data_IF_552003897290
#
_entry.id   IF_552003897290
#
_cell.length_a   1.000
_cell.length_b   1.000
_cell.length_c   1.000
_cell.angle_alpha   90.00
_cell.angle_beta   90.00
_cell.angle_gamma   90.00
#
_symmetry.space_group_name_H-M   'P 1'
#
loop_
_entity.id
_entity.type
_entity.pdbx_description
1 polymer ?
#
# COMPACT_ATOMS: atom_id res chain seq x y z
N UNK A 1 4.77 60.20 -31.00
CA UNK A 1 4.70 59.09 -30.21
C UNK A 1 5.92 59.26 -28.41
N UNK A 2 5.81 59.47 -27.95
CA UNK A 2 6.65 59.56 -26.88
C UNK A 2 6.78 57.92 -25.96
N UNK A 3 7.81 56.83 -26.00
CA UNK A 3 8.18 55.90 -25.49
C UNK A 3 7.99 56.29 -23.91
N UNK A 4 6.64 55.05 -23.22
CA UNK A 4 6.70 54.90 -22.13
C UNK A 4 7.83 54.29 -21.18
N UNK A 5 8.61 54.68 -19.61
CA UNK A 5 8.89 54.12 -19.14
C UNK A 5 8.85 52.89 -18.39
N UNK A 6 9.97 52.08 -18.42
CA UNK A 6 9.88 50.55 -17.68
C UNK A 6 9.59 50.79 -16.24
N UNK A 7 8.94 50.17 -15.75
CA UNK A 7 8.97 50.07 -14.47
C UNK A 7 9.86 49.13 -14.03
N UNK A 8 10.85 49.45 -12.86
CA UNK A 8 11.87 48.11 -12.39
C UNK A 8 10.92 47.67 -11.41
N UNK A 9 11.30 45.93 -11.58
CA UNK A 9 10.93 44.56 -10.42
C UNK A 9 11.48 45.12 -9.15
N UNK A 10 10.73 44.46 -8.16
CA UNK A 10 11.14 44.60 -6.31
C UNK A 10 11.78 43.59 -6.18
N UNK A 11 13.00 43.97 -5.39
CA UNK A 11 14.12 43.07 -4.75
C UNK A 11 13.33 42.01 -4.10
N UNK A 12 14.02 40.96 -3.81
CA UNK A 12 13.75 39.44 -2.97
C UNK A 12 13.49 39.59 -1.44
N UNK A 13 12.75 39.39 -0.78
CA UNK A 13 12.78 39.37 0.87
C UNK A 13 14.51 38.74 1.11
N UNK A 14 14.96 39.52 1.91
CA UNK A 14 15.70 38.66 3.13
C UNK A 14 15.53 37.95 3.88
N UNK A 15 16.31 36.78 3.85
CA UNK A 15 16.36 35.33 4.14
C UNK A 15 16.74 35.58 6.04
N UNK A 16 15.71 35.48 6.69
CA UNK A 16 15.95 34.91 8.40
C UNK A 16 16.72 34.25 8.61
N UNK A 17 18.33 34.31 9.54
CA UNK A 17 19.06 33.74 9.79
C UNK A 17 18.71 33.54 11.49
N UNK A 18 17.60 32.19 11.27
CA UNK A 18 17.56 31.46 12.82
C UNK A 18 18.80 30.96 13.32
N UNK A 19 19.25 31.12 14.06
CA UNK A 19 19.98 30.36 15.28
C UNK A 19 19.21 29.04 15.91
N UNK A 20 18.89 27.83 15.63
CA UNK A 20 18.69 26.87 16.55
C UNK A 20 19.57 26.67 17.66
N UNK A 21 19.61 27.01 18.48
CA UNK A 21 20.11 26.74 19.92
C UNK A 21 20.14 24.68 19.90
N UNK A 22 21.03 24.19 19.81
CA UNK A 22 20.90 23.11 20.18
C UNK A 22 20.48 22.45 21.71
N UNK A 23 18.88 21.71 21.90
CA UNK A 23 18.54 21.61 23.69
C UNK A 23 19.04 19.83 23.41
N UNK A 24 20.13 19.38 24.05
CA UNK A 24 20.65 18.26 24.31
C UNK A 24 19.81 17.23 25.40
N UNK A 25 19.23 16.13 25.48
CA UNK A 25 18.25 15.57 26.27
C UNK A 25 19.10 14.84 26.55
N UNK A 26 19.47 14.60 28.20
CA UNK A 26 20.71 13.36 28.99
C UNK A 26 20.09 11.85 28.43
N UNK A 27 20.70 10.79 28.06
CA UNK A 27 20.36 9.86 28.06
C UNK A 27 19.78 9.10 29.08
N UNK A 28 18.81 7.97 29.04
CA UNK A 28 17.76 7.25 29.92
C UNK A 28 19.21 6.29 30.91
N UNK A 29 18.78 6.01 32.37
CA UNK A 29 19.40 5.20 32.97
C UNK A 29 19.57 3.47 32.38
N UNK A 30 20.07 2.61 32.95
CA UNK A 30 20.78 1.67 32.42
C UNK A 30 19.65 0.82 33.58
N UNK A 31 19.41 -0.28 32.60
CA UNK A 31 18.90 -1.31 33.93
C UNK A 31 19.56 -2.64 34.98
N UNK A 32 19.39 -2.43 35.90
CA UNK A 32 20.45 -3.16 37.19
C UNK A 32 21.00 -4.67 36.36
N UNK A 33 22.31 -4.97 36.81
CA UNK A 33 22.20 -6.41 36.73
C UNK A 33 22.26 -7.13 37.50
N UNK A 34 21.46 -7.92 37.46
CA UNK A 34 21.35 -9.57 37.86
C UNK A 34 22.14 -10.71 37.40
N UNK A 35 23.25 -10.45 38.35
CA UNK A 35 23.94 -12.14 38.63
C UNK A 35 23.43 -13.24 39.33
N UNK A 36 23.15 -14.15 38.32
CA UNK A 36 22.69 -15.12 39.34
C UNK A 36 23.56 -16.67 39.10
N UNK A 37 24.91 -16.85 39.80
CA UNK A 37 25.80 -17.91 39.03
C UNK A 37 24.31 -19.26 39.75
N UNK A 38 24.52 -20.09 38.81
CA UNK A 38 23.71 -21.68 39.71
C UNK A 38 24.57 -22.48 38.73
N UNK A 39 25.71 -23.01 39.90
CA UNK A 39 26.73 -24.09 39.97
C UNK A 39 25.84 -25.16 40.75
N UNK A 40 25.75 -25.89 40.15
CA UNK A 40 25.23 -27.79 40.69
C UNK A 40 25.60 -28.63 39.67
N UNK A 41 26.66 -29.31 40.18
CA UNK A 41 26.69 -31.00 40.06
C UNK A 41 26.22 -31.52 38.99
N UNK A 42 27.38 -32.25 38.48
CA UNK A 42 27.52 -33.56 37.96
C UNK A 42 26.82 -34.73 38.78
N UNK A 43 25.79 -35.26 38.77
CA UNK A 43 25.96 -37.11 39.08
C UNK A 43 25.07 -37.47 37.71
N UNK A 44 26.11 -38.32 36.91
CA UNK A 44 25.33 -39.65 36.04
C UNK A 44 24.39 -41.17 36.59
N UNK A 45 23.63 -41.30 36.24
CA UNK A 45 23.28 -42.92 36.49
C UNK A 45 23.59 -43.72 35.71
N UNK A 46 24.03 -45.08 35.13
CA UNK A 46 23.99 -45.95 34.44
C UNK A 46 22.60 -46.07 33.92
N UNK A 47 23.39 -46.91 32.36
CA UNK A 47 22.17 -47.85 31.42
C UNK A 47 21.84 -48.57 32.38
N UNK A 48 21.05 -49.32 31.66
CA UNK A 48 20.79 -50.96 31.76
C UNK A 48 20.41 -50.86 30.56
N UNK A 49 20.71 -52.26 30.10
CA UNK A 49 20.89 -53.23 28.79
C UNK A 49 19.21 -53.42 28.65
N UNK A 50 19.00 -53.50 27.58
CA UNK A 50 17.43 -54.10 26.71
C UNK A 50 16.83 -55.17 27.66
N UNK A 51 15.47 -54.90 27.47
CA UNK A 51 14.50 -56.04 26.98
C UNK A 51 13.17 -55.48 26.37
N UNK A 52 12.32 -56.40 25.46
CA UNK A 52 11.35 -56.00 24.32
C UNK A 52 10.11 -55.47 25.38
N UNK A 53 9.35 -54.78 24.58
CA UNK A 53 8.06 -54.28 24.49
C UNK A 53 7.57 -53.31 23.61
N UNK A 54 6.81 -53.14 22.60
CA UNK A 54 5.66 -51.93 22.15
C UNK A 54 6.33 -50.66 21.65
N UNK A 55 6.14 -51.03 20.45
CA UNK A 55 6.47 -49.77 19.33
C UNK A 55 5.12 -48.98 19.78
N UNK A 56 5.17 -47.90 20.09
CA UNK A 56 3.29 -47.11 19.87
C UNK A 56 4.03 -46.47 18.13
N UNK A 57 2.72 -46.69 17.82
CA UNK A 57 2.62 -46.43 16.05
C UNK A 57 2.97 -44.92 16.25
N UNK A 58 3.79 -44.62 15.39
CA UNK A 58 4.16 -43.22 14.58
C UNK A 58 3.01 -42.80 14.35
N UNK A 59 2.20 -41.82 15.05
CA UNK A 59 1.29 -40.40 14.52
C UNK A 59 1.93 -40.36 13.28
N UNK A 60 1.18 -39.41 12.19
CA UNK A 60 1.27 -38.75 11.53
C UNK A 60 2.68 -38.05 12.03
N UNK A 61 3.78 -38.04 11.27
CA UNK A 61 4.62 -36.50 11.30
C UNK A 61 3.83 -35.16 11.42
N UNK A 62 3.51 -34.36 12.31
CA UNK A 62 2.93 -32.94 12.02
C UNK A 62 2.96 -32.82 10.66
N UNK A 63 2.18 -32.78 9.36
CA UNK A 63 2.05 -32.46 7.55
C UNK A 63 2.78 -31.36 8.11
N UNK A 64 3.98 -30.48 7.27
CA UNK A 64 4.63 -29.52 7.84
C UNK A 64 3.38 -28.56 6.79
N UNK A 65 2.63 -27.56 7.80
CA UNK A 65 2.10 -26.67 8.05
C UNK A 65 2.39 -25.94 6.58
N UNK A 66 1.50 -25.94 5.49
CA UNK A 66 1.52 -25.27 4.61
C UNK A 66 1.36 -23.79 4.23
N UNK A 67 2.73 -23.13 4.64
CA UNK A 67 2.95 -22.07 5.03
C UNK A 67 1.79 -21.43 3.45
N UNK A 68 1.06 -20.07 4.56
CA UNK A 68 0.26 -19.35 3.49
C UNK A 68 0.99 -18.33 2.32
N UNK A 69 1.25 -18.56 1.62
CA UNK A 69 2.14 -17.96 0.89
C UNK A 69 2.21 -16.10 0.99
N UNK A 70 0.75 -15.82 0.93
CA UNK A 70 0.21 -14.46 1.14
C UNK A 70 0.63 -13.90 2.63
N UNK A 71 0.19 -14.85 3.51
CA UNK A 71 0.62 -14.14 4.85
C UNK A 71 2.25 -14.05 4.73
N UNK A 72 3.00 -15.23 4.37
CA UNK A 72 4.50 -14.84 4.26
C UNK A 72 5.05 -13.46 3.44
N UNK A 73 3.93 -13.33 2.25
CA UNK A 73 4.57 -12.07 1.54
C UNK A 73 4.28 -10.86 2.37
N UNK A 74 3.26 -10.92 3.40
CA UNK A 74 2.42 -10.06 3.97
C UNK A 74 3.99 -9.84 5.28
N UNK A 75 4.20 -10.71 5.52
CA UNK A 75 5.16 -10.57 6.67
C UNK A 75 6.21 -10.06 6.45
N UNK A 76 7.23 -10.35 5.20
CA UNK A 76 8.01 -9.89 4.82
C UNK A 76 7.86 -8.62 4.68
N UNK A 77 7.04 -7.90 3.87
CA UNK A 77 6.47 -6.51 3.57
C UNK A 77 6.80 -5.77 4.74
N UNK A 78 5.65 -6.21 6.08
CA UNK A 78 5.87 -5.90 7.59
C UNK A 78 6.82 -5.48 8.13
N UNK A 79 8.03 -6.36 7.89
CA UNK A 79 9.32 -6.16 8.40
C UNK A 79 10.18 -5.38 7.67
N UNK A 80 10.09 -5.22 6.70
CA UNK A 80 10.86 -4.03 5.41
C UNK A 80 10.42 -2.50 6.26
N UNK A 81 9.42 -3.05 7.02
CA UNK A 81 8.69 -1.25 7.34
C UNK A 81 9.42 -0.94 8.76
N UNK A 82 8.98 -2.78 9.61
CA UNK A 82 9.58 -1.93 10.60
C UNK A 82 11.37 -2.13 10.70
N UNK A 83 12.17 -2.23 10.01
CA UNK A 83 13.05 -2.18 10.15
C UNK A 83 13.47 -0.78 9.26
N UNK A 84 12.53 -0.72 8.63
CA UNK A 84 12.99 1.14 8.18
C UNK A 84 12.51 1.81 9.29
N UNK A 85 11.73 1.51 9.94
CA UNK A 85 11.53 2.51 11.00
C UNK A 85 12.21 2.80 12.00
N UNK A 86 13.07 2.06 11.88
CA UNK A 86 13.91 1.58 13.11
C UNK A 86 15.63 1.82 12.54
N UNK A 87 15.87 2.40 11.68
CA UNK A 87 16.72 3.37 10.94
C UNK A 87 16.99 4.77 11.87
N UNK A 88 18.44 4.94 11.66
CA UNK A 88 18.86 6.55 12.06
C UNK A 88 18.31 7.76 11.31
N UNK A 89 17.79 7.58 10.07
CA UNK A 89 17.70 8.14 8.95
C UNK A 89 16.59 7.56 8.33
N UNK A 90 15.05 7.45 9.07
CA UNK A 90 14.40 7.00 8.17
C UNK A 90 13.47 7.41 6.96
N UNK A 91 13.45 6.75 6.11
CA UNK A 91 12.33 7.36 5.10
C UNK A 91 11.09 7.69 5.39
N UNK A 92 10.68 6.95 6.05
CA UNK A 92 9.11 7.29 6.66
C UNK A 92 8.89 6.17 8.26
N UNK A 93 7.98 6.54 9.20
CA UNK A 93 7.85 5.78 10.20
C UNK A 93 6.90 5.27 10.72
N UNK A 94 6.10 3.74 10.05
CA UNK A 94 5.27 2.78 10.87
C UNK A 94 5.35 2.20 12.19
N UNK A 95 4.94 2.91 13.11
CA UNK A 95 4.80 2.61 14.35
C UNK A 95 4.13 1.02 14.88
N UNK A 96 3.21 0.90 13.66
CA UNK A 96 2.18 -0.26 13.87
C UNK A 96 3.05 -1.64 13.13
N UNK A 97 4.10 -1.42 12.39
CA UNK A 97 4.80 -2.68 11.51
C UNK A 97 5.40 -3.65 12.55
N UNK A 98 6.50 -3.39 14.08
CA UNK A 98 6.53 -4.13 14.85
C UNK A 98 5.22 -5.10 15.27
N UNK A 99 4.32 -4.44 15.58
CA UNK A 99 2.92 -5.14 16.29
C UNK A 99 2.27 -6.53 15.09
N UNK A 100 2.44 -6.16 13.73
CA UNK A 100 1.89 -7.04 13.20
C UNK A 100 2.98 -8.39 13.21
N UNK A 101 4.10 -7.95 13.54
CA UNK A 101 5.57 -9.32 13.48
C UNK A 101 5.58 -10.08 14.42
N UNK A 102 4.41 -9.99 15.82
CA UNK A 102 4.11 -10.65 16.78
C UNK A 102 3.99 -11.90 16.98
N UNK A 103 3.62 -12.78 15.60
CA UNK A 103 3.11 -13.86 15.72
C UNK A 103 4.18 -14.97 15.78
N UNK A 104 3.96 -16.33 16.11
CA UNK A 104 4.39 -17.76 16.47
C UNK A 104 4.96 -17.57 14.91
N UNK A 105 4.58 -17.45 13.58
CA UNK A 105 5.01 -17.54 12.64
C UNK A 105 6.35 -16.74 11.80
N UNK A 106 6.25 -15.66 12.65
CA UNK A 106 7.80 -14.45 12.32
C UNK A 106 8.55 -15.56 13.01
N UNK A 107 7.96 -15.62 14.41
CA UNK A 107 9.74 -16.85 14.80
C UNK A 107 10.33 -17.79 14.20
N UNK A 108 9.38 -18.88 13.83
CA UNK A 108 9.41 -20.13 13.14
C UNK A 108 10.12 -19.60 11.57
N UNK A 109 9.84 -18.80 10.98
CA UNK A 109 10.26 -17.75 9.99
C UNK A 109 11.11 -16.96 9.37
N UNK A 110 12.04 -16.42 10.49
CA UNK A 110 12.86 -15.52 10.82
C UNK A 110 13.95 -15.89 9.13
N UNK A 111 14.16 -16.96 9.35
CA UNK A 111 15.33 -17.29 8.58
C UNK A 111 15.11 -16.51 7.09
N UNK A 112 13.90 -16.87 6.77
CA UNK A 112 12.84 -16.96 5.41
C UNK A 112 12.29 -15.32 5.10
N UNK A 113 12.86 -14.27 6.56
CA UNK A 113 12.11 -12.81 6.63
C UNK A 113 13.71 -12.15 6.30
N UNK A 114 14.82 -12.75 6.88
CA UNK A 114 15.89 -12.17 7.03
C UNK A 114 16.85 -12.27 5.49
N UNK A 115 16.14 -12.53 4.67
CA UNK A 115 16.59 -12.35 3.63
C UNK A 115 17.38 -11.07 3.07
N UNK A 116 18.33 -10.58 3.82
CA UNK A 116 19.06 -8.83 4.06
C UNK A 116 20.02 -8.68 2.83
N UNK A 117 19.61 -9.56 1.57
CA UNK A 117 20.80 -9.15 0.14
C UNK A 117 19.72 -9.62 -1.29
N UNK A 118 18.96 -8.12 -1.20
CA UNK A 118 18.29 -7.64 -2.15
C UNK A 118 18.03 -6.55 -2.15
N UNK A 119 18.30 -5.71 -3.41
CA UNK A 119 18.01 -4.55 -3.79
C UNK A 119 16.10 -4.24 -3.93
N UNK A 120 15.41 -5.35 -4.15
CA UNK A 120 13.92 -5.42 -3.33
C UNK A 120 13.53 -4.42 -2.01
N UNK A 121 14.08 -4.44 -1.17
CA UNK A 121 14.01 -4.08 -0.07
C UNK A 121 13.96 -2.58 -0.16
N UNK A 122 14.98 -1.96 -0.19
CA UNK A 122 15.05 -0.55 -0.97
C UNK A 122 14.20 -0.08 -2.00
N UNK A 123 13.49 -0.92 -2.83
CA UNK A 123 13.08 -0.48 -3.77
C UNK A 123 11.43 -0.44 -2.86
N UNK A 124 11.19 -1.20 -1.84
CA UNK A 124 9.74 -1.61 -1.04
C UNK A 124 9.34 0.00 -0.33
N UNK A 125 10.87 0.23 0.62
CA UNK A 125 11.20 1.62 1.08
C UNK A 125 10.86 2.94 0.57
N UNK A 126 11.58 2.88 -0.58
CA UNK A 126 11.15 3.98 -1.46
C UNK A 126 9.97 3.89 -2.15
N UNK A 127 9.21 2.76 -2.41
CA UNK A 127 7.92 3.14 -3.04
C UNK A 127 6.80 3.40 -1.86
N UNK A 128 7.17 2.66 -0.97
CA UNK A 128 6.66 3.66 0.16
C UNK A 128 6.24 4.51 0.86
N UNK A 129 7.66 5.40 0.73
CA UNK A 129 8.00 6.83 1.31
C UNK A 129 7.07 7.70 -0.27
N UNK A 130 7.37 7.09 -1.23
CA UNK A 130 6.85 7.93 -2.68
C UNK A 130 5.08 8.08 -2.50
N UNK A 131 4.77 6.87 -2.02
CA UNK A 131 3.13 6.53 -2.20
C UNK A 131 2.98 7.38 -1.01
N UNK A 132 3.18 7.38 0.28
CA UNK A 132 2.62 8.02 1.00
C UNK A 132 2.74 9.85 0.41
N UNK A 133 4.14 10.16 0.14
CA UNK A 133 3.94 11.58 -0.12
C UNK A 133 2.85 11.84 -0.70
N UNK A 134 2.73 11.17 -2.23
CA UNK A 134 1.93 11.46 -3.08
C UNK A 134 -0.01 11.40 -2.82
N UNK A 135 0.24 10.13 -1.77
CA UNK A 135 -1.22 10.35 -1.13
C UNK A 135 -1.84 11.26 -0.13
N UNK A 136 -0.61 11.71 0.91
CA UNK A 136 -0.76 13.02 1.37
C UNK A 136 -0.85 14.25 0.61
N UNK A 137 -0.22 14.47 -0.42
CA UNK A 137 -0.23 15.47 -1.10
C UNK A 137 -1.63 15.61 -2.34
N UNK A 138 -1.77 14.37 -2.49
CA UNK A 138 -3.05 14.54 -3.46
C UNK A 138 -4.54 15.05 -2.50
N UNK A 139 -4.76 13.98 -1.69
CA UNK A 139 -5.71 14.18 -0.12
C UNK A 139 -5.33 15.97 0.06
N UNK A 140 -4.21 16.43 0.76
CA UNK A 140 -3.89 18.26 1.15
C UNK A 140 -4.72 18.79 -0.06
N UNK A 141 -4.61 18.55 -1.06
CA UNK A 141 -4.60 19.86 -2.57
C UNK A 141 -6.09 19.21 -3.13
N UNK A 142 -7.03 18.34 -2.70
CA UNK A 142 -8.35 18.44 -2.73
C UNK A 142 -9.19 18.26 -1.75
N UNK A 143 -9.81 19.18 -1.87
CA UNK A 143 -11.42 19.24 -0.98
C UNK A 143 -12.62 18.22 -1.25
N UNK A 144 -12.72 17.16 -2.44
CA UNK A 144 -13.52 16.24 -2.99
C UNK A 144 -13.27 15.18 -1.88
N UNK A 145 -11.79 14.76 -2.28
CA UNK A 145 -11.54 12.98 -1.78
C UNK A 145 -11.70 13.17 -0.59
N UNK A 146 -12.45 12.14 -0.72
CA UNK A 146 -12.51 10.97 0.75
C UNK A 146 -12.95 10.05 0.62
N UNK A 147 -12.80 9.21 -0.80
CA UNK A 147 -12.89 8.30 -1.05
C UNK A 147 -11.57 7.69 -0.99
N UNK A 148 -10.74 6.74 -0.40
CA UNK A 148 -9.61 6.10 -0.40
C UNK A 148 -9.51 4.10 -0.54
N UNK A 149 -8.97 4.11 -1.84
CA UNK A 149 -9.24 2.62 -1.70
C UNK A 149 -7.62 1.82 -1.72
N UNK A 150 -7.07 1.48 -0.75
CA UNK A 150 -6.12 0.63 -0.63
C UNK A 150 -6.01 -0.57 -1.11
N UNK A 151 -5.24 -1.07 -2.34
CA UNK A 151 -5.05 -2.74 -2.99
C UNK A 151 -3.83 -3.03 -2.03
N UNK A 152 -3.83 -4.25 -1.20
CA UNK A 152 -3.10 -4.29 -0.10
C UNK A 152 -2.32 -6.06 -0.11
N UNK A 153 -1.18 -5.98 0.71
CA UNK A 153 -1.03 -7.80 1.09
C UNK A 153 -2.03 -7.92 2.41
N UNK A 154 -2.77 -7.24 3.15
CA UNK A 154 -3.86 -7.07 4.01
C UNK A 154 -3.23 -6.54 5.46
N UNK A 155 -1.75 -5.79 5.39
CA UNK A 155 -0.91 -5.57 6.62
C UNK A 155 -0.41 -4.06 6.35
N UNK A 156 -1.16 -3.22 5.66
CA UNK A 156 -1.12 -2.04 5.42
C UNK A 156 -1.40 -1.13 6.74
N UNK A 157 -0.93 -0.45 7.22
CA UNK A 157 -1.23 0.36 8.51
C UNK A 157 -1.21 1.57 7.77
N UNK A 158 -1.27 2.09 6.86
CA UNK A 158 -1.93 4.03 5.96
C UNK A 158 -3.21 4.04 6.94
N UNK A 159 -4.09 3.42 7.06
CA UNK A 159 -5.15 3.48 7.79
C UNK A 159 -5.12 4.01 9.18
N UNK A 160 -3.56 3.67 10.02
CA UNK A 160 -3.86 4.29 11.27
C UNK A 160 -2.76 4.97 11.14
N UNK A 161 -1.61 5.28 10.19
CA UNK A 161 -0.06 6.13 10.81
C UNK A 161 -0.50 7.13 9.70
N UNK A 162 -1.43 7.31 8.69
CA UNK A 162 -1.62 8.15 7.79
C UNK A 162 -2.58 9.53 8.42
N UNK A 163 -2.94 10.81 8.28
CA UNK A 163 -3.61 11.37 8.15
C UNK A 163 -4.63 11.62 7.36
N UNK A 164 -5.79 11.54 7.55
CA UNK A 164 -7.06 11.58 6.70
C UNK A 164 -7.63 12.75 6.79
N UNK A 165 -8.17 13.53 6.05
CA UNK A 165 -9.45 14.37 6.27
C UNK A 165 -10.65 13.65 6.73
N UNK A 166 -11.30 14.55 7.24
CA UNK A 166 -12.56 14.40 7.78
C UNK A 166 -13.31 13.85 7.23
N UNK A 167 -14.46 12.81 7.67
CA UNK A 167 -15.42 12.01 6.45
C UNK A 167 -14.53 11.09 5.81
N UNK A 168 -13.18 10.91 5.73
CA UNK A 168 -12.78 9.99 4.69
C UNK A 168 -13.51 8.69 5.16
N UNK A 169 -13.92 7.90 3.70
CA UNK A 169 -14.04 6.54 3.83
C UNK A 169 -13.22 5.87 3.14
N UNK A 170 -12.29 4.67 4.02
CA UNK A 170 -10.82 3.75 3.32
C UNK A 170 -11.63 2.79 3.21
N UNK A 171 -11.44 2.10 2.07
CA UNK A 171 -11.37 0.67 1.86
C UNK A 171 -10.45 0.47 1.36
N UNK A 172 -10.32 -1.08 2.70
CA UNK A 172 -9.02 -1.79 1.57
C UNK A 172 -9.18 -2.70 1.41
N UNK A 173 -9.04 -3.47 0.65
CA UNK A 173 -8.73 -4.50 -0.76
C UNK A 173 -7.70 -5.42 -0.61
N UNK A 174 -8.04 -6.49 0.21
CA UNK A 174 -6.83 -7.28 0.44
C UNK A 174 -7.18 -8.93 0.44
N UNK A 175 -6.43 -9.82 0.87
CA UNK A 175 -6.84 -11.26 1.24
C UNK A 175 -7.24 -11.51 3.00
N UNK A 176 -8.40 -11.95 2.58
CA UNK A 176 -9.33 -11.58 3.82
C UNK A 176 -8.68 -12.35 5.29
N UNK A 177 -8.29 -13.54 5.24
CA UNK A 177 -7.40 -14.08 6.34
C UNK A 177 -5.93 -12.69 6.68
N UNK A 178 -5.11 -12.54 5.44
CA UNK A 178 -4.45 -11.92 6.38
C UNK A 178 -4.90 -10.68 7.01
N UNK A 179 -5.80 -9.96 6.64
CA UNK A 179 -6.91 -8.87 7.19
C UNK A 179 -7.28 -8.68 8.52
N UNK A 180 -7.54 -10.29 8.79
CA UNK A 180 -7.95 -10.33 10.09
C UNK A 180 -6.80 -10.26 11.22
N UNK A 181 -5.77 -11.10 10.08
CA UNK A 181 -5.39 -11.87 11.58
C UNK A 181 -4.48 -9.83 11.91
N UNK A 182 -4.19 -9.27 10.77
CA UNK A 182 -3.44 -8.24 11.22
C UNK A 182 -4.25 -7.18 12.34
N UNK A 183 -5.64 -7.46 11.79
CA UNK A 183 -6.84 -6.04 12.51
C UNK A 183 -7.02 -6.44 13.63
N UNK A 184 -7.27 -8.03 14.13
CA UNK A 184 -6.78 -8.45 15.95
C UNK A 184 -5.80 -8.02 16.51
N UNK A 185 -4.48 -7.85 15.78
CA UNK A 185 -3.06 -7.14 16.62
C UNK A 185 -3.29 -6.25 16.41
N UNK A 186 -3.92 -5.46 15.61
CA UNK A 186 -3.49 -3.68 15.95
C UNK A 186 -4.55 -3.21 16.74
N UNK A 187 -6.08 -4.18 16.54
CA UNK A 187 -6.95 -3.48 18.15
C UNK A 187 -6.61 -3.88 19.26
N UNK A 188 -5.46 -5.06 19.24
CA UNK A 188 -4.36 -5.51 20.84
C UNK A 188 -3.94 -4.39 20.97
N UNK A 189 -3.20 -3.68 20.36
CA UNK A 189 -2.34 -2.58 20.52
C UNK A 189 -3.21 -0.82 20.79
N UNK A 190 -4.06 -1.04 20.62
CA UNK A 190 -5.11 0.27 20.49
C UNK A 190 -4.94 1.31 19.25
N UNK A 191 -4.33 0.78 18.17
CA UNK A 191 -4.33 1.34 17.04
C UNK A 191 -6.02 1.69 16.42
N UNK A 192 -6.04 2.98 16.06
CA UNK A 192 -7.29 3.29 15.63
C UNK A 192 -7.29 4.80 14.55
N UNK A 193 -7.72 4.43 13.40
CA UNK A 193 -7.79 5.07 12.27
C UNK A 193 -8.70 6.35 13.19
N UNK A 194 -7.67 7.89 12.07
CA UNK A 194 -8.14 8.80 12.26
C UNK A 194 -9.92 9.18 13.05
N UNK A 195 -10.10 9.96 13.78
CA UNK A 195 -11.26 10.41 14.32
C UNK A 195 -12.79 10.93 13.18
N UNK A 196 -13.52 10.22 13.04
CA UNK A 196 -14.33 11.02 11.56
C UNK A 196 -13.74 10.20 10.77
N UNK A 197 -13.13 9.31 10.66
CA UNK A 197 -13.23 8.03 9.12
C UNK A 197 -13.39 6.92 9.55
N UNK A 198 -13.84 6.48 8.59
CA UNK A 198 -14.45 4.31 8.86
C UNK A 198 -13.25 3.44 7.90
N UNK A 199 -12.82 2.75 8.31
CA UNK A 199 -12.10 1.81 7.34
C UNK A 199 -13.05 0.81 7.22
N UNK A 200 -13.01 0.28 5.91
CA UNK A 200 -13.96 -1.05 5.59
C UNK A 200 -13.36 -2.16 4.62
N UNK A 201 -13.45 -3.09 5.14
CA UNK A 201 -12.32 -4.04 4.39
C UNK A 201 -13.61 -5.01 3.37
N UNK A 202 -13.03 -5.61 2.26
CA UNK A 202 -13.69 -6.08 0.74
C UNK A 202 -12.27 -7.47 0.74
N UNK A 203 -12.97 -8.49 0.74
CA UNK A 203 -11.54 -9.84 1.29
C UNK A 203 -11.83 -9.85 -0.79
N UNK A 204 -10.67 -10.03 -1.13
CA UNK A 204 -10.13 -10.43 -2.40
C UNK A 204 -10.60 -12.17 -2.86
N UNK A 205 -10.75 -12.32 -2.12
CA UNK A 205 -11.55 -13.75 -2.07
C UNK A 205 -13.36 -13.83 -2.71
N UNK A 206 -13.90 -12.71 -2.66
CA UNK A 206 -14.98 -12.50 -2.95
C UNK A 206 -15.23 -12.66 -4.87
N UNK A 207 -15.58 -13.57 -5.43
CA UNK A 207 -16.30 -13.41 -6.46
C UNK A 207 -16.47 -12.10 -7.44
N UNK A 208 -16.77 -11.00 -7.14
CA UNK A 208 -17.28 -9.85 -6.98
C UNK A 208 -16.91 -8.96 -6.31
N UNK A 209 -15.31 -7.87 -6.96
CA UNK A 209 -14.93 -7.16 -5.76
C UNK A 209 -16.18 -5.71 -6.47
N UNK A 210 -16.55 -5.07 -7.67
CA UNK A 210 -17.17 -4.11 -7.77
C UNK A 210 -18.61 -4.13 -6.86
N UNK A 211 -19.07 -5.25 -6.38
CA UNK A 211 -20.12 -5.39 -5.72
C UNK A 211 -19.84 -5.55 -4.40
N UNK A 212 -18.91 -5.74 -4.11
CA UNK A 212 -18.63 -5.96 -2.69
C UNK A 212 -18.07 -4.61 -1.84
N UNK A 213 -17.42 -3.64 -3.63
CA UNK A 213 -16.83 -2.23 -2.79
C UNK A 213 -18.08 -1.32 -2.40
N UNK A 214 -19.15 -1.90 -3.84
CA UNK A 214 -20.70 -0.78 -3.38
C UNK A 214 -21.59 -1.43 -2.41
N UNK A 215 -21.57 -2.83 -1.71
CA UNK A 215 -21.94 -2.84 -1.15
C UNK A 215 -21.21 -1.73 0.36
N UNK A 216 -20.29 -2.09 0.37
CA UNK A 216 -19.34 -1.24 1.83
C UNK A 216 -19.63 0.35 1.66
N UNK A 217 -20.59 1.05 0.32
CA UNK A 217 -20.81 2.21 0.29
C UNK A 217 -20.08 2.93 -0.34
N UNK A 218 -19.50 2.52 -1.30
CA UNK A 218 -18.16 3.13 -2.50
C UNK A 218 -19.34 4.08 -3.15
N UNK A 219 -19.02 4.76 -3.79
CA UNK A 219 -19.73 5.51 -4.45
C UNK A 219 -19.02 6.12 -5.83
N UNK A 220 -19.39 5.79 -7.24
CA UNK A 220 -19.11 5.83 -8.05
C UNK A 220 -18.86 7.40 -8.79
N UNK A 221 -19.77 8.15 -8.18
CA UNK A 221 -20.13 9.90 -8.59
C UNK A 221 -19.05 10.39 -7.97
N UNK A 222 -18.21 10.05 -7.19
CA UNK A 222 -17.09 10.71 -5.88
C UNK A 222 -15.94 10.75 -6.48
N UNK A 223 -15.29 11.47 -6.24
CA UNK A 223 -13.80 11.21 -6.24
C UNK A 223 -13.57 10.59 -5.88
N UNK A 224 -12.45 9.30 -6.12
CA UNK A 224 -11.58 8.63 -5.36
C UNK A 224 -10.22 8.45 -5.64
N UNK A 225 -9.48 7.87 -5.07
CA UNK A 225 -7.78 7.61 -4.53
C UNK A 225 -7.60 6.41 -4.54
N UNK A 226 -6.96 5.64 -5.58
CA UNK A 226 -6.67 4.14 -5.46
C UNK A 226 -5.08 3.71 -5.02
N UNK A 227 -5.18 2.96 -4.24
CA UNK A 227 -3.30 2.90 -4.29
C UNK A 227 -3.22 1.49 -4.12
N UNK A 228 -1.82 1.28 -5.34
CA UNK A 228 -1.90 -0.43 -5.54
C UNK A 228 -0.23 -0.75 -4.76
N UNK A 229 -0.25 -1.22 -3.85
CA UNK A 229 1.08 -1.64 -3.01
C UNK A 229 1.14 -3.08 -2.72
N UNK A 230 1.78 -4.20 -2.64
CA UNK A 230 1.71 -5.35 -2.08
C UNK A 230 0.68 -6.27 -2.43
N UNK A 231 -0.52 -5.73 -3.39
CA UNK A 231 -1.44 -6.79 -3.66
C UNK A 231 -0.85 -8.07 -4.38
N UNK A 232 -1.46 -9.12 -4.40
CA UNK A 232 -0.67 -10.40 -5.26
C UNK A 232 -1.34 -10.40 -6.76
N UNK A 233 -0.60 -9.79 -7.00
CA UNK A 233 -1.14 -10.04 -8.52
C UNK A 233 -0.01 -10.42 -9.46
N UNK A 234 0.01 -11.85 -10.00
CA UNK A 234 0.31 -12.65 -10.93
C UNK A 234 0.69 -12.37 -12.31
N UNK A 235 -0.36 -11.87 -13.30
CA UNK A 235 -0.35 -11.60 -14.48
C UNK A 235 -0.90 -10.51 -15.15
N UNK A 236 -0.72 -10.31 -16.17
CA UNK A 236 -1.36 -9.16 -17.00
C UNK A 236 -2.57 -9.45 -16.85
N UNK A 237 -3.49 -10.11 -17.12
CA UNK A 237 -4.90 -10.72 -17.27
C UNK A 237 -5.19 -10.42 -15.78
N UNK A 238 -4.91 -10.48 -14.99
CA UNK A 238 -4.91 -10.41 -13.17
C UNK A 238 -5.00 -8.49 -13.26
N UNK A 239 -4.07 -7.46 -13.67
CA UNK A 239 -4.32 -6.46 -13.59
C UNK A 239 -5.25 -5.82 -14.94
N UNK A 240 -5.33 -6.28 -16.15
CA UNK A 240 -6.52 -5.96 -16.79
C UNK A 240 -8.09 -6.26 -16.27
N UNK A 241 -8.10 -7.13 -15.26
CA UNK A 241 -9.41 -7.33 -15.19
C UNK A 241 -9.80 -6.34 -13.55
N UNK A 242 -8.81 -6.04 -12.94
CA UNK A 242 -8.09 -4.62 -11.67
C UNK A 242 -8.70 -3.56 -12.56
N UNK A 243 -8.25 -3.36 -13.71
CA UNK A 243 -8.29 -1.76 -14.04
C UNK A 243 -9.72 -2.02 -14.40
N UNK A 244 -10.23 -3.21 -15.05
CA UNK A 244 -11.53 -3.25 -15.93
C UNK A 244 -12.60 -2.38 -14.54
N UNK A 245 -12.63 -3.04 -13.85
CA UNK A 245 -13.06 -3.09 -12.10
C UNK A 245 -13.25 -1.47 -11.70
N UNK A 246 -11.67 -1.29 -11.47
CA UNK A 246 -11.43 0.72 -11.26
C UNK A 246 -12.07 1.11 -12.16
N UNK A 247 -12.08 0.98 -13.70
CA UNK A 247 -12.51 2.04 -14.28
C UNK A 247 -14.22 2.38 -14.41
N UNK A 248 -15.08 1.20 -14.01
CA UNK A 248 -16.71 0.91 -13.98
C UNK A 248 -16.54 1.69 -12.47
N UNK A 249 -15.90 1.57 -11.74
CA UNK A 249 -15.90 2.04 -9.99
C UNK A 249 -15.62 3.50 -10.01
N UNK A 250 -14.47 4.36 -9.98
CA UNK A 250 -13.73 5.42 -10.38
C UNK A 250 -14.03 6.13 -11.08
N UNK A 251 -15.04 7.52 -10.74
CA UNK A 251 -15.57 8.28 -11.16
C UNK A 251 -14.27 8.98 -12.23
N UNK A 252 -14.81 9.75 -13.36
CA UNK A 252 -13.37 10.14 -14.28
C UNK A 252 -12.56 11.81 -13.40
N UNK A 253 -11.60 11.46 -13.14
CA UNK A 253 -10.83 12.58 -12.52
C UNK A 253 -10.32 12.09 -11.58
N UNK A 254 -10.68 10.84 -11.18
CA UNK A 254 -9.86 9.84 -10.05
C UNK A 254 -8.95 9.32 -10.40
N UNK A 255 -7.70 9.35 -9.00
CA UNK A 255 -6.31 9.06 -9.56
C UNK A 255 -5.93 7.58 -8.62
N UNK A 256 -5.16 6.83 -9.49
CA UNK A 256 -4.88 5.55 -9.83
C UNK A 256 -2.90 5.48 -9.43
N UNK A 257 -2.66 5.61 -8.11
CA UNK A 257 -1.23 5.21 -7.50
C UNK A 257 -1.03 3.95 -7.32
N UNK A 258 0.47 3.61 -7.77
CA UNK A 258 1.05 2.19 -7.25
C UNK A 258 2.22 2.02 -7.36
N UNK A 259 2.48 0.66 -7.68
CA UNK A 259 3.54 -0.23 -7.83
C UNK A 259 3.13 -1.58 -8.35
N UNK A 260 3.46 -1.76 -9.75
CA UNK A 260 3.41 -3.13 -10.30
C UNK A 260 4.72 -4.07 -9.75
N UNK A 261 4.05 -5.37 -9.78
CA UNK A 261 5.25 -6.13 -9.82
C UNK A 261 5.60 -6.48 -11.25
N UNK A 262 6.65 -7.18 -11.31
CA UNK A 262 7.14 -7.99 -12.95
C UNK A 262 6.19 -8.87 -13.22
N UNK A 263 5.20 -8.95 -14.50
CA UNK A 263 4.59 -9.70 -14.61
C UNK A 263 5.47 -11.28 -15.70
N UNK A 264 5.70 -12.54 -15.04
CA UNK A 264 6.73 -13.09 -15.83
C UNK A 264 5.65 -13.63 -17.31
N UNK A 265 4.51 -13.52 -17.58
CA UNK A 265 3.62 -13.56 -18.90
C UNK A 265 4.10 -12.89 -19.97
N UNK A 266 4.76 -11.25 -19.27
CA UNK A 266 5.99 -10.38 -20.17
C UNK A 266 6.87 -10.71 -20.95
N UNK A 267 6.80 -10.75 -22.09
CA UNK A 267 7.72 -12.01 -22.91
C UNK A 267 9.41 -12.09 -22.80
N UNK A 268 10.29 -12.52 -22.17
CA UNK A 268 11.53 -12.69 -22.68
C UNK A 268 12.30 -11.01 -21.82
N UNK A 269 13.63 -11.39 -21.65
CA UNK A 269 14.13 -9.96 -20.46
C UNK A 269 15.21 -9.12 -21.51
N UNK A 270 14.58 -8.80 -22.73
CA UNK A 270 15.73 -8.10 -23.27
C UNK A 270 15.32 -6.44 -23.80
N UNK A 271 13.56 -6.25 -23.65
CA UNK A 271 13.35 -5.19 -24.07
C UNK A 271 12.26 -4.72 -23.17
N UNK A 272 12.63 -4.21 -22.10
CA UNK A 272 12.14 -2.74 -20.89
C UNK A 272 11.02 -1.86 -21.66
N UNK A 273 11.51 -1.43 -23.04
CA UNK A 273 10.54 -0.65 -23.42
C UNK A 273 9.74 -1.18 -23.99
N UNK A 274 9.30 -2.53 -24.68
CA UNK A 274 8.14 -2.91 -24.92
C UNK A 274 7.29 -3.68 -24.04
N UNK A 275 7.57 -3.87 -22.57
CA UNK A 275 7.48 -3.56 -21.43
C UNK A 275 6.47 -2.70 -21.22
N UNK A 276 6.84 -1.56 -21.27
CA UNK A 276 6.54 -0.10 -20.68
C UNK A 276 5.21 -0.12 -22.29
N UNK A 277 5.50 -0.08 -23.02
CA UNK A 277 4.60 0.28 -24.41
C UNK A 277 3.11 -0.48 -24.00
N UNK A 278 3.56 -2.02 -24.01
CA UNK A 278 2.22 -2.96 -23.71
C UNK A 278 1.74 -2.89 -22.22
N UNK A 279 1.92 -2.31 -21.59
CA UNK A 279 1.35 -1.59 -20.03
C UNK A 279 0.69 -0.48 -20.60
N UNK A 280 1.19 0.94 -21.27
CA UNK A 280 1.11 1.65 -21.46
C UNK A 280 -0.44 1.55 -21.83
N UNK A 281 -0.29 0.89 -23.34
CA UNK A 281 -1.85 0.15 -24.05
C UNK A 281 -2.43 -0.30 -23.48
N UNK A 282 -2.69 -1.26 -22.20
CA UNK A 282 -3.20 -1.70 -21.51
C UNK A 282 -3.99 -0.88 -20.62
N UNK A 283 -3.26 0.40 -20.03
CA UNK A 283 -4.03 0.99 -19.02
C UNK A 283 -4.79 1.93 -19.70
N UNK A 284 -4.68 2.13 -21.19
CA UNK A 284 -5.13 3.65 -21.94
C UNK A 284 -6.44 2.93 -22.43
N UNK A 285 -6.71 1.25 -22.78
CA UNK A 285 -7.55 0.23 -22.90
C UNK A 285 -8.63 0.55 -22.29
N UNK A 286 -8.18 0.65 -20.95
CA UNK A 286 -9.20 0.16 -19.82
C UNK A 286 -9.34 1.99 -19.25
N UNK A 287 -9.14 2.70 -20.10
CA UNK A 287 -9.17 4.44 -19.81
C UNK A 287 -8.55 5.15 -18.94
N UNK A 288 -7.42 4.71 -18.69
CA UNK A 288 -6.91 4.74 -17.97
C UNK A 288 -5.33 6.26 -18.69
N UNK A 289 -5.31 7.54 -18.21
CA UNK A 289 -3.77 8.36 -18.51
C UNK A 289 -2.27 7.99 -17.55
N UNK A 290 -1.94 6.73 -18.23
CA UNK A 290 -0.81 6.46 -16.62
C UNK A 290 0.61 7.56 -17.14
N UNK A 291 1.36 7.53 -16.04
CA UNK A 291 2.42 7.87 -16.50
C UNK A 291 3.56 6.88 -15.26
N UNK A 292 4.84 6.30 -15.83
CA UNK A 292 5.21 5.65 -14.99
C UNK A 292 6.52 6.49 -14.73
N UNK A 293 6.77 6.22 -13.67
CA UNK A 293 8.07 6.77 -12.84
C UNK A 293 9.09 6.46 -12.34
N UNK A 294 10.28 6.73 -12.77
CA UNK A 294 11.68 5.75 -12.82
C UNK A 294 12.29 6.17 -10.87
N UNK A 295 12.31 5.01 -10.32
CA UNK A 295 12.88 4.89 -9.04
C UNK A 295 14.13 6.02 -9.03
N UNK A 296 14.91 6.05 -10.06
CA UNK A 296 16.17 7.00 -10.24
C UNK A 296 16.12 8.33 -9.89
N UNK A 297 14.85 8.81 -10.29
CA UNK A 297 13.78 10.05 -10.05
C UNK A 297 13.37 10.75 -8.77
N UNK A 298 12.81 9.52 -8.13
CA UNK A 298 12.19 9.53 -6.99
C UNK A 298 13.02 9.37 -5.70
N UNK A 299 14.59 8.78 -5.86
CA UNK A 299 15.41 8.82 -5.28
C UNK A 299 16.06 9.96 -5.34
N UNK A 300 16.87 10.94 -6.03
CA UNK A 300 17.64 12.07 -6.20
C UNK A 300 15.86 13.13 -5.30
N UNK A 301 14.90 12.77 -5.74
CA UNK A 301 14.17 13.85 -5.30
C UNK A 301 14.01 13.96 -3.69
N UNK A 302 14.25 12.87 -3.10
CA UNK A 302 14.56 12.58 -1.65
C UNK A 302 15.61 13.06 -1.13
N UNK A 303 17.15 12.60 -1.92
CA UNK A 303 18.13 12.49 -1.69
C UNK A 303 18.95 11.75 -1.65
N UNK A 304 18.95 10.49 -1.58
CA UNK A 304 19.42 9.43 -1.86
C UNK A 304 20.49 9.38 -2.47
N UNK A 305 21.63 9.25 -2.55
CA UNK A 305 22.64 8.42 -3.41
C UNK A 305 23.02 7.53 -4.12
N UNK A 306 22.27 6.78 -5.13
CA UNK A 306 22.15 5.48 -5.46
C UNK A 306 23.86 5.14 -6.01
N UNK A 307 24.04 4.01 -4.91
CA UNK A 307 25.35 3.68 -5.74
C UNK A 307 25.32 2.36 -6.30
N UNK A 308 24.00 1.79 -7.01
CA UNK A 308 23.89 0.78 -8.08
C UNK A 308 22.78 1.37 -8.88
N UNK A 309 22.77 0.51 -10.17
CA UNK A 309 22.06 1.01 -11.06
C UNK A 309 20.79 0.39 -10.66
N UNK A 310 19.28 0.58 -10.21
CA UNK A 310 18.42 0.33 -9.77
C UNK A 310 17.17 -0.63 -10.85
N UNK A 311 18.28 -0.74 -12.21
CA UNK A 311 17.41 -0.95 -12.99
C UNK A 311 16.91 -2.70 -13.58
N UNK A 312 17.24 -3.51 -12.33
CA UNK A 312 17.16 -4.90 -12.31
C UNK A 312 15.82 -5.20 -10.86
N UNK A 313 15.01 -4.14 -10.49
CA UNK A 313 13.90 -4.84 -9.60
C UNK A 313 12.94 -5.19 -10.65
N UNK A 314 12.24 -4.97 -11.70
CA UNK A 314 11.03 -5.54 -12.71
C UNK A 314 9.86 -4.96 -12.46
N UNK A 315 9.55 -3.96 -10.84
CA UNK A 315 8.47 -3.33 -10.91
C UNK A 315 8.73 -2.11 -11.85
N UNK A 316 7.52 -1.35 -11.37
CA UNK A 316 7.18 -0.11 -12.14
C UNK A 316 6.46 0.89 -11.04
N UNK A 317 6.50 1.85 -10.96
CA UNK A 317 6.07 3.02 -10.14
C UNK A 317 5.49 3.88 -11.41
N UNK A 318 4.24 4.36 -10.75
CA UNK A 318 2.73 4.44 -11.73
C UNK A 318 2.24 5.59 -11.04
N UNK A 319 1.25 6.68 -11.68
CA UNK A 319 0.40 7.39 -11.57
C UNK A 319 -0.45 7.24 -12.76
N UNK A 320 -1.84 7.07 -12.49
CA UNK A 320 -2.65 7.16 -13.56
C UNK A 320 -3.88 8.11 -13.26
N UNK A 321 -4.71 8.49 -14.01
CA UNK A 321 -5.67 9.34 -13.82
C UNK A 321 -6.40 8.59 -14.92
N UNK A 322 -8.17 8.84 -14.13
CA UNK A 322 -9.16 7.72 -15.38
C UNK A 322 -9.99 8.97 -16.07
N UNK A 323 -9.85 8.42 -16.96
CA UNK A 323 -10.90 9.31 -18.36
C UNK A 323 -12.22 9.33 -18.46
N UNK A 324 -12.67 7.93 -18.31
CA UNK A 324 -14.04 7.14 -18.75
C UNK A 324 -14.41 7.60 -17.15
N UNK A 325 -15.97 7.94 -17.84
CA UNK A 325 -17.18 8.12 -16.68
C UNK A 325 -17.15 6.78 -16.02
N UNK A 326 -17.35 6.52 -14.57
CA UNK A 326 -17.70 4.77 -13.98
C UNK A 326 -19.48 5.06 -14.67
N UNK A 327 -19.66 3.79 -14.35
CA UNK A 327 -21.03 3.03 -14.49
C UNK A 327 -22.10 3.94 -14.06
N UNK A 328 -21.96 4.37 -12.52
CA UNK A 328 -23.16 5.27 -11.66
C UNK A 328 -22.94 7.02 -12.59
N UNK A 329 -21.76 7.30 -12.77
CA UNK A 329 -22.29 8.65 -13.55
C UNK A 329 -22.64 8.36 -14.85
N UNK A 330 -22.72 7.62 -15.61
CA UNK A 330 -22.79 7.07 -16.91
C UNK A 330 -24.90 7.04 -16.60
N UNK A 331 -25.30 5.51 -15.04
CA UNK A 331 -26.45 5.95 -15.13
C UNK A 331 -27.36 6.92 -14.61
N UNK A 332 -26.38 8.11 -14.02
CA UNK A 332 -27.10 9.51 -13.78
C UNK A 332 -27.21 10.39 -14.98
N UNK A 333 -26.08 10.19 -15.94
CA UNK A 333 -26.63 10.89 -17.17
C UNK A 333 -27.49 10.49 -17.86
N UNK A 334 -27.72 9.05 -17.99
CA UNK A 334 -29.28 8.53 -18.46
C UNK A 334 -30.32 8.72 -17.68
N UNK A 335 -30.48 8.97 -16.77
CA UNK A 335 -31.73 8.87 -15.77
C UNK A 335 -31.88 10.59 -16.25
N UNK A 336 -30.73 11.15 -15.84
CA UNK A 336 -31.47 13.16 -16.26
C UNK A 336 -31.51 13.11 -17.58
N UNK A 337 -30.78 12.62 -18.64
CA UNK A 337 -31.82 12.76 -19.98
C UNK A 337 -33.30 12.07 -20.07
N UNK A 338 -33.52 10.49 -19.61
CA UNK A 338 -35.02 10.57 -19.82
C UNK A 338 -35.45 11.44 -18.94
N UNK A 339 -35.12 12.22 -18.33
CA UNK A 339 -36.63 13.25 -17.78
C UNK A 339 -36.30 14.45 -18.00
N UNK A 340 -35.79 14.85 -18.73
CA UNK A 340 -35.56 16.22 -20.23
C UNK A 340 -36.79 16.11 -21.02
N UNK A 341 -36.38 14.31 -21.76
CA UNK A 341 -37.24 13.91 -22.85
C UNK A 341 -38.56 13.82 -22.44
N UNK A 342 -39.02 13.09 -21.11
CA UNK A 342 -40.67 13.13 -20.38
C UNK A 342 -40.73 14.43 -20.34
N UNK A 343 -39.75 15.53 -19.89
CA UNK A 343 -41.02 16.99 -19.45
C UNK A 343 -41.01 17.98 -20.65
N UNK A 344 -39.69 17.41 -21.52
CA UNK A 344 -40.15 17.91 -23.18
C UNK A 344 -42.03 17.43 -23.55
N UNK A 345 -42.01 16.49 -23.28
CA UNK A 345 -43.12 15.49 -24.24
C UNK A 345 -44.09 15.83 -23.17
N UNK A 346 -44.44 16.46 -22.20
CA UNK A 346 -45.53 16.47 -21.49
C UNK A 346 -45.54 18.74 -21.60
N UNK A 347 -44.75 18.72 -22.00
CA UNK A 347 -45.03 20.70 -22.44
C UNK A 347 -45.56 20.73 -24.22
N UNK A 348 -45.56 19.76 -24.80
CA UNK A 348 -46.06 19.80 -26.29
C UNK A 348 -47.46 19.27 -26.14
N UNK A 349 -48.24 18.80 -25.09
CA UNK A 349 -49.51 18.31 -25.26
C UNK A 349 -50.38 19.57 -24.29
N UNK A 350 -50.05 20.69 -23.56
CA UNK A 350 -50.30 21.76 -22.82
C UNK A 350 -51.24 22.37 -23.64
N UNK A 351 -50.77 22.38 -25.11
CA UNK A 351 -50.86 23.82 -26.30
C UNK A 351 -51.58 23.22 -27.54
N UNK A 352 -52.49 21.95 -27.04
CA UNK A 352 -53.77 21.72 -28.09
C UNK A 352 -54.97 21.84 -27.35
#
# INVERSE_FOLDING_TARGET
MPALPRLAAPPPPAAASARRRSLTLPPPPRPPDCSSSWNSRRRSPLRPSATDAGAPRGGPLPEPVEVDQLLLAALRAARIRDEESRRSDPLFIDTYAAVLLSHDVAHHHMDYLDSHAVPWQDHYRLTTRYIDDKLQNLINNSEDIRQVVLLTDGMDTRPYRLNWPRLSVIYDVSPGKVFTAATKQLRGTGAKVSRNCVLLHTSLESHDLQAGLRKNGFNGNRLSLWVLQGLPLSTTTSLENLLLVISNLAMKGSIFIGELPHFPDCTAPMDMGLEHENLEKLFFNQGFRVSFVQYDNVAKDIGLDLATPWEQCGRMLFVAEQLRFSDAQMESFRIHFERIDADADEEGFEEL
#
